data_IF_503683551523
#
_entry.id   IF_503683551523
#
_cell.length_a   1.000
_cell.length_b   1.000
_cell.length_c   1.000
_cell.angle_alpha   90.00
_cell.angle_beta   90.00
_cell.angle_gamma   90.00
#
_symmetry.space_group_name_H-M   'P 1'
#
loop_
_entity.id
_entity.type
_entity.pdbx_description
1 polymer ?
#
# COMPACT_ATOMS: atom_id res chain seq x y z
N UNK A 1 2.59 -2.01 -7.53
CA UNK A 1 2.97 -2.35 -8.73
C UNK A 1 3.44 -1.53 -10.04
N UNK A 2 3.07 -0.13 -10.02
CA UNK A 2 2.74 0.60 -11.36
C UNK A 2 2.19 0.37 -12.28
N UNK A 3 1.16 -0.67 -12.11
CA UNK A 3 0.65 -0.98 -13.27
C UNK A 3 -1.40 0.16 -13.06
N UNK A 4 -1.77 -0.22 -14.04
CA UNK A 4 -2.92 0.49 -14.22
C UNK A 4 -4.33 -0.26 -13.31
N UNK A 5 -5.39 0.66 -13.36
CA UNK A 5 -5.98 0.61 -12.12
C UNK A 5 -7.04 -0.19 -12.81
N UNK A 6 -8.11 -1.27 -12.21
CA UNK A 6 -8.74 -2.41 -12.63
C UNK A 6 -8.26 -3.53 -12.75
N UNK A 7 -7.36 -3.83 -12.45
CA UNK A 7 -6.40 -5.68 -12.94
C UNK A 7 -5.59 -6.09 -11.80
N UNK A 8 -5.99 -6.84 -11.43
CA UNK A 8 -4.92 -7.13 -10.51
C UNK A 8 -4.39 -9.33 -10.93
N UNK A 9 -3.55 -10.17 -10.13
CA UNK A 9 -3.71 -11.26 -10.29
C UNK A 9 -3.25 -11.90 -8.49
N UNK A 10 -4.37 -13.08 -8.59
CA UNK A 10 -4.58 -13.98 -7.81
C UNK A 10 -3.96 -14.91 -8.40
N UNK A 11 -2.37 -15.36 -7.49
CA UNK A 11 -2.21 -16.43 -7.66
C UNK A 11 -2.76 -17.76 -6.32
N UNK A 12 -3.18 -19.01 -7.01
CA UNK A 12 -2.90 -20.08 -5.80
C UNK A 12 -2.91 -21.27 -6.52
N UNK A 13 -2.69 -22.68 -5.24
CA UNK A 13 -2.31 -23.90 -5.76
C UNK A 13 -3.38 -24.73 -6.96
N UNK A 14 -3.36 -25.13 -7.72
CA UNK A 14 -4.28 -25.50 -8.46
C UNK A 14 -5.16 -26.16 -7.62
N UNK A 15 -4.96 -27.19 -6.88
CA UNK A 15 -6.37 -28.64 -6.09
C UNK A 15 -6.90 -27.78 -5.49
N UNK A 16 -6.43 -26.33 -4.57
CA UNK A 16 -7.21 -25.54 -3.84
C UNK A 16 -8.18 -24.51 -4.88
N UNK A 17 -7.76 -24.10 -6.09
CA UNK A 17 -8.85 -23.51 -6.82
C UNK A 17 -9.87 -24.31 -7.34
N UNK A 18 -9.26 -25.72 -8.11
CA UNK A 18 -10.15 -26.23 -8.37
C UNK A 18 -11.56 -27.06 -8.04
N UNK A 19 -10.92 -27.03 -5.96
CA UNK A 19 -12.00 -27.45 -5.23
C UNK A 19 -13.03 -26.26 -4.78
N UNK A 20 -12.61 -24.83 -4.97
CA UNK A 20 -13.39 -23.77 -5.19
C UNK A 20 -14.56 -23.14 -5.98
N UNK A 21 -15.69 -23.10 -5.50
CA UNK A 21 -16.28 -22.48 -6.38
C UNK A 21 -16.26 -21.08 -6.93
N UNK A 22 -17.08 -20.91 -8.00
CA UNK A 22 -16.97 -19.52 -8.76
C UNK A 22 -16.91 -18.24 -7.44
N UNK A 23 -16.25 -17.30 -7.88
CA UNK A 23 -16.48 -16.04 -6.46
C UNK A 23 -17.40 -15.41 -7.28
N UNK A 24 -17.82 -15.04 -8.76
CA UNK A 24 -18.07 -14.42 -9.47
C UNK A 24 -18.65 -15.21 -10.52
N UNK A 25 -19.96 -14.79 -10.77
CA UNK A 25 -20.21 -15.65 -11.74
C UNK A 25 -20.83 -14.80 -13.34
N UNK A 26 -20.56 -14.95 -14.51
CA UNK A 26 -20.69 -14.25 -15.67
C UNK A 26 -20.69 -14.98 -17.17
N UNK A 27 -20.49 -14.30 -18.67
CA UNK A 27 -19.88 -15.11 -19.38
C UNK A 27 -17.94 -15.40 -19.43
N UNK A 28 -18.18 -16.48 -20.36
CA UNK A 28 -16.71 -16.63 -20.41
C UNK A 28 -16.39 -17.92 -19.21
N UNK A 29 -17.05 -17.90 -18.42
CA UNK A 29 -16.58 -18.90 -17.39
C UNK A 29 -17.25 -19.94 -16.89
N UNK A 30 -18.85 -20.32 -17.74
CA UNK A 30 -19.63 -21.48 -17.78
C UNK A 30 -18.95 -22.34 -18.57
N UNK A 31 -19.21 -23.43 -18.61
CA UNK A 31 -19.43 -24.93 -19.18
C UNK A 31 -20.80 -24.83 -19.84
N UNK A 32 -21.77 -25.25 -18.73
CA UNK A 32 -23.30 -25.80 -19.12
C UNK A 32 -24.04 -24.34 -17.99
N UNK A 33 -25.50 -24.18 -18.70
CA UNK A 33 -26.35 -23.25 -18.30
C UNK A 33 -27.88 -24.30 -18.87
N UNK A 34 -28.47 -24.61 -18.14
CA UNK A 34 -29.91 -25.21 -17.80
C UNK A 34 -30.96 -24.00 -16.79
N UNK A 35 -31.90 -24.64 -17.04
CA UNK A 35 -33.01 -23.98 -16.22
C UNK A 35 -33.12 -24.35 -14.25
N UNK A 36 -32.04 -25.43 -14.27
CA UNK A 36 -31.75 -25.91 -12.93
C UNK A 36 -30.61 -25.74 -12.49
N UNK A 37 -29.39 -24.89 -13.16
CA UNK A 37 -28.50 -24.65 -12.92
C UNK A 37 -27.08 -24.98 -13.65
N UNK A 38 -26.03 -24.36 -13.62
CA UNK A 38 -25.07 -24.08 -14.47
C UNK A 38 -23.86 -24.77 -14.09
N UNK A 39 -22.83 -25.29 -14.66
CA UNK A 39 -21.89 -25.63 -14.49
C UNK A 39 -20.73 -24.95 -15.21
N UNK A 40 -19.63 -24.48 -14.82
CA UNK A 40 -18.32 -23.50 -14.71
C UNK A 40 -16.98 -24.64 -14.99
N UNK A 41 -16.45 -23.75 -15.91
CA UNK A 41 -15.06 -24.08 -16.50
C UNK A 41 -13.98 -24.45 -15.39
N UNK A 42 -13.13 -24.77 -15.55
CA UNK A 42 -11.75 -25.58 -14.93
C UNK A 42 -11.14 -24.02 -14.64
N UNK A 43 -10.58 -24.35 -13.29
CA UNK A 43 -9.79 -23.06 -13.36
C UNK A 43 -8.71 -22.66 -14.45
N UNK A 44 -7.94 -21.64 -14.89
CA UNK A 44 -7.77 -20.13 -14.00
C UNK A 44 -9.45 -19.72 -14.47
N UNK A 45 -9.98 -19.87 -15.80
CA UNK A 45 -11.15 -19.69 -16.55
C UNK A 45 -12.61 -19.13 -15.22
N UNK A 46 -12.52 -20.42 -14.40
CA UNK A 46 -13.69 -20.43 -13.60
C UNK A 46 -14.13 -19.14 -12.84
N UNK A 47 -12.63 -18.13 -12.48
CA UNK A 47 -12.38 -17.15 -11.88
C UNK A 47 -12.58 -16.06 -12.91
N UNK A 48 -12.13 -16.20 -14.04
CA UNK A 48 -12.33 -15.16 -14.63
C UNK A 48 -13.87 -14.96 -15.68
N UNK A 49 -14.70 -14.41 -14.73
CA UNK A 49 -16.04 -14.07 -15.28
C UNK A 49 -16.35 -12.56 -16.04
N UNK A 50 -16.87 -12.86 -17.59
CA UNK A 50 -17.05 -11.33 -18.01
C UNK A 50 -16.09 -11.26 -19.35
N UNK A 51 -15.46 -10.16 -19.82
CA UNK A 51 -14.76 -9.74 -21.04
C UNK A 51 -13.45 -9.62 -20.19
N UNK A 52 -12.37 -9.94 -20.19
CA UNK A 52 -10.81 -9.34 -19.88
C UNK A 52 -10.49 -8.38 -20.32
N UNK A 53 -10.35 -7.90 -19.10
CA UNK A 53 -9.54 -6.33 -19.09
C UNK A 53 -8.03 -6.34 -19.56
N UNK A 54 -8.34 -6.30 -21.23
CA UNK A 54 -7.43 -6.60 -22.13
C UNK A 54 -5.93 -5.49 -22.29
N UNK A 55 -6.72 -4.22 -22.10
CA UNK A 55 -5.83 -3.01 -21.95
C UNK A 55 -5.03 -2.66 -20.46
N UNK A 56 -5.70 -3.09 -19.88
CA UNK A 56 -5.11 -3.55 -18.28
C UNK A 56 -4.08 -4.29 -18.41
N UNK A 57 -4.33 -5.72 -18.42
CA UNK A 57 -3.17 -6.44 -18.66
C UNK A 57 -2.01 -5.81 -19.27
N UNK A 58 -2.23 -5.75 -20.62
CA UNK A 58 -0.60 -4.98 -21.44
C UNK A 58 0.12 -3.87 -20.27
N UNK A 59 -0.82 -3.35 -20.13
CA UNK A 59 -0.14 -2.13 -19.15
C UNK A 59 0.10 -2.80 -18.15
N UNK A 60 -0.40 -3.69 -17.31
CA UNK A 60 0.48 -4.37 -15.96
C UNK A 60 1.39 -5.29 -16.38
N UNK A 61 1.69 -5.90 -17.71
CA UNK A 61 2.74 -6.40 -18.60
C UNK A 61 3.99 -5.33 -17.91
N UNK A 62 3.71 -4.75 -18.78
CA UNK A 62 4.77 -3.19 -18.87
C UNK A 62 5.39 -2.88 -17.25
N UNK A 63 5.07 -2.81 -16.37
CA UNK A 63 4.60 -2.55 -15.29
C UNK A 63 5.71 -3.60 -14.91
N UNK A 64 5.16 -5.44 -15.11
CA UNK A 64 6.32 -5.87 -14.50
C UNK A 64 7.18 -6.25 -14.93
N UNK A 65 7.60 -5.69 -16.39
CA UNK A 65 9.56 -5.46 -17.11
C UNK A 65 10.05 -4.73 -16.74
N UNK A 66 9.07 -3.52 -16.21
CA UNK A 66 10.04 -2.31 -15.63
C UNK A 66 10.74 -2.82 -14.25
N UNK A 67 9.58 -2.89 -13.78
CA UNK A 67 10.56 -3.86 -11.81
C UNK A 67 11.12 -4.75 -12.31
N UNK A 68 11.17 -5.81 -13.57
CA UNK A 68 12.10 -6.65 -13.64
C UNK A 68 13.67 -6.52 -14.21
N UNK A 69 12.91 -4.91 -14.64
CA UNK A 69 14.17 -4.30 -15.56
C UNK A 69 15.53 -4.11 -14.06
N UNK A 70 14.81 -3.68 -13.56
CA UNK A 70 15.11 -2.69 -12.25
C UNK A 70 16.03 -3.85 -10.75
N UNK A 71 15.35 -4.90 -11.11
CA UNK A 71 15.78 -6.03 -9.90
C UNK A 71 14.83 -5.92 -9.30
N UNK A 72 13.73 -6.64 -8.46
CA UNK A 72 13.21 -6.74 -7.36
C UNK A 72 14.17 -6.33 -6.03
N UNK A 73 15.25 -6.77 -6.20
CA UNK A 73 16.12 -7.41 -4.97
C UNK A 73 16.80 -5.46 -4.65
N UNK A 74 16.65 -4.93 -5.64
CA UNK A 74 17.42 -3.65 -5.87
C UNK A 74 16.10 -2.56 -4.86
N UNK A 75 14.99 -3.05 -5.64
CA UNK A 75 13.74 -1.81 -5.15
C UNK A 75 13.79 -2.05 -3.68
N UNK A 76 13.58 -3.51 -3.48
CA UNK A 76 13.97 -3.71 -2.27
C UNK A 76 14.85 -3.11 -0.52
N UNK A 77 16.13 -3.03 -1.14
CA UNK A 77 16.72 -2.17 -0.55
C UNK A 77 17.01 -0.39 -0.81
N UNK A 78 16.47 -0.18 -1.96
CA UNK A 78 15.89 1.30 -1.95
C UNK A 78 15.02 1.31 -0.77
N UNK A 79 14.18 0.79 -0.77
CA UNK A 79 13.11 0.96 -0.08
C UNK A 79 13.50 0.56 1.48
N UNK A 80 14.21 -0.28 1.98
CA UNK A 80 14.88 -0.35 3.23
C UNK A 80 15.62 0.51 3.65
N UNK A 81 16.37 1.40 2.66
CA UNK A 81 17.44 2.45 2.99
C UNK A 81 16.72 3.86 3.16
N UNK A 82 15.16 3.98 2.69
CA UNK A 82 14.76 5.54 2.60
C UNK A 82 13.90 5.12 3.85
N UNK A 83 13.43 4.22 4.33
CA UNK A 83 12.69 3.64 5.19
C UNK A 83 13.26 4.03 6.72
N UNK A 84 14.55 3.44 6.85
CA UNK A 84 15.45 3.34 7.84
C UNK A 84 15.68 5.15 8.11
N UNK A 85 16.25 5.84 7.05
CA UNK A 85 16.21 6.73 7.00
C UNK A 85 15.32 8.09 7.46
N UNK A 86 14.23 7.54 7.26
CA UNK A 86 12.93 7.95 7.87
C UNK A 86 12.35 7.54 8.90
N UNK A 87 12.71 6.32 9.55
CA UNK A 87 12.58 5.88 11.10
C UNK A 87 13.58 7.21 11.89
N UNK A 88 14.65 7.19 11.56
CA UNK A 88 15.74 7.84 12.26
C UNK A 88 15.88 9.64 12.35
N UNK A 89 14.93 10.18 10.97
CA UNK A 89 14.75 11.00 10.80
C UNK A 89 13.55 11.90 11.84
N UNK A 90 12.24 10.65 11.56
CA UNK A 90 10.96 10.94 12.70
C UNK A 90 11.32 10.63 13.94
N UNK A 91 12.41 9.47 14.23
CA UNK A 91 12.65 9.33 15.78
C UNK A 91 13.32 10.38 16.49
N UNK A 92 13.95 11.15 15.88
CA UNK A 92 14.67 12.95 16.28
C UNK A 92 14.06 13.76 16.65
N UNK A 93 12.59 13.50 15.73
CA UNK A 93 11.87 14.62 16.29
C UNK A 93 11.18 14.64 17.99
N UNK A 94 10.95 15.31 18.78
CA UNK A 94 10.88 15.49 20.11
C UNK A 94 9.01 14.91 20.12
N UNK A 95 8.49 14.43 20.93
CA UNK A 95 6.92 14.55 20.09
C UNK A 95 6.30 13.56 19.16
N UNK A 96 7.45 13.11 18.60
CA UNK A 96 7.28 11.95 17.36
C UNK A 96 7.04 10.31 18.23
N UNK A 97 5.76 9.71 17.61
CA UNK A 97 5.85 8.39 17.75
C UNK A 97 5.47 7.72 17.31
N UNK A 98 6.33 6.76 16.65
CA UNK A 98 6.42 5.81 15.27
C UNK A 98 5.31 4.54 15.80
N UNK A 99 4.56 4.29 15.11
CA UNK A 99 3.77 3.11 15.39
C UNK A 99 4.16 2.01 14.29
N UNK A 100 4.16 1.19 14.59
CA UNK A 100 5.06 -0.42 14.34
C UNK A 100 6.42 -0.25 14.86
N UNK A 101 7.06 -1.65 13.87
CA UNK A 101 8.84 -1.51 14.14
C UNK A 101 9.38 -0.83 13.87
N UNK A 102 10.69 -0.41 15.16
CA UNK A 102 11.53 0.46 14.69
C UNK A 102 12.77 0.28 13.84
N UNK A 103 12.43 -1.12 13.31
CA UNK A 103 13.34 -1.40 12.12
C UNK A 103 13.01 -1.59 10.98
N UNK A 104 13.96 -2.30 10.25
CA UNK A 104 13.69 -2.47 8.69
C UNK A 104 13.52 -4.09 8.20
N UNK A 105 13.33 -4.76 8.84
CA UNK A 105 13.62 -6.47 9.06
C UNK A 105 11.74 -6.85 9.03
N UNK A 106 11.55 -7.22 7.63
CA UNK A 106 10.27 -7.85 7.18
C UNK A 106 9.31 -6.89 7.51
N UNK A 107 9.68 -6.03 6.76
CA UNK A 107 8.76 -4.70 6.65
C UNK A 107 8.41 -3.90 5.40
N UNK A 108 7.56 -3.41 4.69
CA UNK A 108 7.71 -2.54 3.92
C UNK A 108 7.56 -0.83 3.89
N UNK A 109 8.08 0.21 3.07
CA UNK A 109 9.01 1.16 2.82
C UNK A 109 7.73 2.25 3.85
N UNK A 110 6.82 1.82 4.30
CA UNK A 110 6.09 2.56 4.99
C UNK A 110 5.80 2.77 6.52
N UNK A 111 5.70 4.14 6.95
CA UNK A 111 5.95 4.94 8.30
C UNK A 111 4.74 5.49 8.59
N UNK A 112 4.18 4.55 9.63
CA UNK A 112 3.40 4.92 10.46
C UNK A 112 3.88 5.82 11.85
N UNK A 113 3.37 7.37 12.17
CA UNK A 113 3.86 7.92 13.60
C UNK A 113 2.19 8.60 13.57
N UNK A 114 2.77 9.29 14.75
CA UNK A 114 1.43 10.51 15.70
C UNK A 114 2.41 11.31 16.38
N UNK A 115 1.91 12.64 16.12
CA UNK A 115 2.60 14.08 16.94
C UNK A 115 1.98 13.80 17.58
N UNK A 116 2.17 14.29 19.07
CA UNK A 116 1.77 14.57 20.00
C UNK A 116 1.15 15.77 20.14
N UNK A 117 -0.08 15.81 21.44
CA UNK A 117 -0.75 17.00 20.84
C UNK A 117 -1.47 17.27 19.47
N UNK A 118 -1.06 16.50 18.34
CA UNK A 118 -1.90 17.20 17.37
C UNK A 118 -2.64 15.74 16.42
N UNK A 119 -3.31 15.94 16.18
CA UNK A 119 -4.60 14.98 14.88
C UNK A 119 -3.80 15.16 13.87
N UNK A 120 -3.97 13.65 13.45
CA UNK A 120 -2.78 13.16 12.23
C UNK A 120 -3.41 14.04 10.97
N UNK A 121 -4.95 14.25 11.36
CA UNK A 121 -5.03 15.42 9.57
C UNK A 121 -4.79 16.54 10.13
N UNK A 122 -4.52 17.22 10.83
CA UNK A 122 -3.72 18.51 10.99
C UNK A 122 -2.32 18.50 10.85
N UNK A 123 -1.61 17.69 11.00
CA UNK A 123 -0.62 17.07 10.64
C UNK A 123 -0.17 16.77 9.26
N UNK A 124 -0.86 15.87 8.64
CA UNK A 124 -1.34 15.71 7.43
C UNK A 124 -1.64 17.30 6.48
N UNK A 125 -2.33 18.03 6.85
CA UNK A 125 -2.80 18.91 6.35
C UNK A 125 -1.36 20.12 6.22
N UNK A 126 -0.90 20.07 7.36
CA UNK A 126 0.70 20.88 7.13
C UNK A 126 1.42 20.41 6.16
N UNK A 127 1.59 18.80 6.04
CA UNK A 127 2.51 18.49 5.10
C UNK A 127 2.13 18.55 3.78
N UNK A 128 0.65 18.62 3.51
CA UNK A 128 0.19 18.75 2.03
C UNK A 128 0.13 20.45 2.11
N UNK A 129 -0.04 21.29 2.56
CA UNK A 129 0.68 22.54 2.20
C UNK A 129 2.04 23.13 2.15
N UNK A 130 2.97 22.00 2.77
CA UNK A 130 4.75 22.27 2.24
C UNK A 130 5.08 20.99 1.22
N UNK A 131 4.12 20.58 0.45
CA UNK A 131 4.42 19.97 -0.56
C UNK A 131 4.80 17.94 -0.27
N UNK A 132 3.94 17.84 1.03
CA UNK A 132 4.51 16.38 1.21
C UNK A 132 3.70 15.52 1.37
N UNK A 133 3.14 14.36 0.59
CA UNK A 133 2.01 13.77 0.89
C UNK A 133 1.86 12.69 1.35
N UNK A 134 0.72 12.49 2.30
CA UNK A 134 0.77 11.44 3.39
C UNK A 134 -0.70 11.21 3.85
N UNK A 135 -0.55 10.13 3.68
CA UNK A 135 -1.82 9.39 4.11
C UNK A 135 -2.02 9.73 5.31
N UNK A 136 -3.39 9.92 6.05
CA UNK A 136 -4.08 9.94 7.02
C UNK A 136 -5.39 9.03 7.32
N UNK A 137 -5.44 9.07 8.79
CA UNK A 137 -6.61 7.74 9.14
C UNK A 137 -6.61 6.29 9.55
N UNK A 138 -7.22 5.36 9.60
CA UNK A 138 -7.01 4.32 10.05
C UNK A 138 -6.33 3.08 9.55
N UNK A 139 -6.41 3.80 7.64
CA UNK A 139 -5.64 2.86 6.85
C UNK A 139 -6.49 1.38 6.46
N UNK A 140 -7.51 1.47 7.05
CA UNK A 140 -8.36 0.07 6.92
C UNK A 140 -7.46 -0.80 8.16
N UNK A 141 -7.47 -0.31 9.17
CA UNK A 141 -6.00 -0.71 10.02
C UNK A 141 -7.13 -0.70 11.48
N UNK A 142 -8.32 -0.23 11.96
CA UNK A 142 -8.88 0.11 13.06
C UNK A 142 -8.29 -0.98 14.48
N UNK A 143 -7.67 -2.09 14.36
CA UNK A 143 -7.52 -3.10 15.26
C UNK A 143 -5.69 -2.41 16.07
N UNK A 144 -5.18 -1.81 15.00
CA UNK A 144 -3.76 -1.47 14.74
C UNK A 144 -3.84 0.06 16.05
N UNK A 145 -4.88 1.05 15.46
CA UNK A 145 -5.33 1.71 15.77
C UNK A 145 -5.98 2.07 17.25
N UNK A 146 -6.19 0.27 17.83
CA UNK A 146 -6.73 0.67 18.99
C UNK A 146 -5.37 -0.25 19.91
N UNK A 147 -5.00 -0.84 19.58
CA UNK A 147 -4.03 -1.63 19.98
C UNK A 147 -2.90 -0.60 20.35
N UNK A 148 -2.50 0.70 19.88
CA UNK A 148 -1.12 1.81 19.67
C UNK A 148 -2.32 2.75 20.83
N UNK A 149 -3.41 2.34 21.24
CA UNK A 149 -4.33 3.80 21.89
C UNK A 149 -4.19 5.18 20.98
N UNK A 150 -4.62 4.76 19.79
CA UNK A 150 -4.52 6.39 18.95
C UNK A 150 -5.67 6.30 18.24
N UNK A 151 -6.30 7.58 18.22
CA UNK A 151 -7.33 7.65 17.08
C UNK A 151 -7.53 7.29 15.63
N UNK A 152 -5.90 7.96 15.21
CA UNK A 152 -5.58 7.76 13.68
C UNK A 152 -4.02 7.96 13.37
N UNK A 153 -3.35 7.81 12.39
CA UNK A 153 -2.06 7.63 12.19
C UNK A 153 -1.72 8.61 11.14
N UNK A 154 -0.23 9.43 10.62
CA UNK A 154 -0.07 9.69 9.65
C UNK A 154 1.15 9.01 9.10
N UNK A 155 0.41 8.90 8.02
CA UNK A 155 1.98 7.77 6.88
C UNK A 155 2.24 7.95 6.03
N UNK A 156 3.74 7.79 5.91
CA UNK A 156 4.56 8.36 4.77
C UNK A 156 4.72 7.01 4.39
N UNK A 157 4.62 7.18 3.51
CA UNK A 157 5.20 5.34 1.99
C UNK A 157 5.99 5.92 1.34
N UNK A 158 7.20 4.95 1.11
CA UNK A 158 8.79 5.64 -0.10
C UNK A 158 8.39 4.40 -1.24
N UNK A 159 8.67 4.88 -2.41
CA UNK A 159 9.09 3.66 -3.56
C UNK A 159 9.94 4.21 -4.28
N UNK A 160 10.26 3.62 -5.29
CA UNK A 160 11.50 3.78 -6.07
C UNK A 160 11.55 5.08 -6.64
N UNK A 161 10.76 6.09 -6.56
CA UNK A 161 11.09 7.05 -7.37
C UNK A 161 11.22 7.94 -6.08
N UNK A 162 11.19 7.91 -5.00
CA UNK A 162 11.83 8.73 -3.58
C UNK A 162 13.21 8.59 -3.26
N UNK A 163 13.67 9.66 -2.51
CA UNK A 163 14.75 10.42 -2.37
C UNK A 163 15.16 10.77 -0.66
N UNK A 164 16.44 10.82 -0.51
CA UNK A 164 16.65 11.59 0.90
C UNK A 164 15.89 12.90 1.22
N UNK A 165 16.06 13.40 0.00
CA UNK A 165 15.31 15.05 -0.21
C UNK A 165 13.56 14.98 0.39
N UNK A 166 13.05 13.84 -0.09
CA UNK A 166 11.62 13.58 0.42
C UNK A 166 11.85 13.31 2.13
N UNK A 167 12.39 12.19 2.46
CA UNK A 167 12.79 12.00 3.42
C UNK A 167 12.97 13.40 4.61
N UNK A 168 13.79 13.77 4.23
CA UNK A 168 14.31 15.57 4.96
C UNK A 168 13.16 16.47 4.87
N UNK A 169 12.36 16.33 3.51
CA UNK A 169 10.62 17.69 3.14
C UNK A 169 10.47 16.77 4.85
N UNK A 170 9.63 15.42 4.29
CA UNK A 170 8.49 14.98 5.52
C UNK A 170 8.53 15.25 7.06
N UNK A 171 10.72 15.36 7.57
CA UNK A 171 10.78 15.50 8.74
C UNK A 171 10.63 17.07 8.97
N UNK A 172 10.76 18.07 8.70
CA UNK A 172 11.06 19.20 8.13
C UNK A 172 8.77 19.77 8.19
N UNK A 173 8.64 18.96 7.01
CA UNK A 173 7.13 19.42 7.68
C UNK A 173 6.37 18.92 9.13
N UNK A 174 6.80 17.62 9.44
CA UNK A 174 6.67 17.48 10.73
C UNK A 174 6.94 18.85 11.71
N UNK A 175 7.92 19.22 12.06
CA UNK A 175 8.57 20.17 12.77
C UNK A 175 7.90 21.31 12.59
N UNK A 176 7.50 22.10 10.87
CA UNK A 176 6.47 23.15 10.89
C UNK A 176 5.29 22.95 11.33
N UNK A 177 4.24 21.22 11.30
CA UNK A 177 3.14 20.96 12.10
C UNK A 177 3.34 21.36 13.84
N UNK A 178 3.89 21.05 14.14
CA UNK A 178 4.39 21.43 15.53
C UNK A 178 4.59 23.00 16.01
N UNK A 179 5.50 23.55 15.52
CA UNK A 179 5.76 25.14 15.13
C UNK A 179 4.46 25.60 14.68
N UNK A 180 3.74 25.50 14.21
CA UNK A 180 2.45 26.37 13.59
C UNK A 180 1.20 25.58 14.56
N UNK A 181 0.96 24.81 15.65
CA UNK A 181 -0.02 24.18 16.78
C UNK A 181 0.56 24.68 17.86
N UNK A 182 2.09 24.83 18.13
CA UNK A 182 3.04 25.36 19.42
C UNK A 182 3.02 24.47 20.44
N UNK A 183 3.38 23.59 19.94
CA UNK A 183 3.55 21.97 20.28
C UNK A 183 5.01 21.23 20.24
#
# INVERSE_FOLDING_TARGET
MLGPMGIGCLWGRRELLAAMPPFITGGSMIETVTMEGSTFAPPPARFEAGVPMAAQAVGLSAAVDYLYALGMSNVEKHEHFLTAAALEALGQIEGVRIIGPRDTQDRGSAVSFVVDGLHPHDVGQVLDNNGVAVRVGHHCAWPVCRRYNVPATTRASFYLYNDLDDVAALADGVRAAQKFFGV
#
